data_IF_764671836349
#
_entry.id   IF_764671836349
#
_cell.length_a   1.000
_cell.length_b   1.000
_cell.length_c   1.000
_cell.angle_alpha   90.00
_cell.angle_beta   90.00
_cell.angle_gamma   90.00
#
_symmetry.space_group_name_H-M   'P 1'
#
loop_
_entity.id
_entity.type
_entity.pdbx_description
1 polymer ?
#
# COMPACT_ATOMS: atom_id res chain seq x y z
N UNK A 1 -34.76 9.31 29.09
CA UNK A 1 -34.29 8.20 28.53
C UNK A 1 -32.97 8.72 27.28
N UNK A 2 -32.26 7.52 27.02
CA UNK A 2 -30.66 8.25 26.53
C UNK A 2 -31.27 7.91 25.03
N UNK A 3 -31.43 7.99 24.26
CA UNK A 3 -31.01 8.13 22.51
C UNK A 3 -30.20 7.08 22.21
N UNK A 4 -30.06 5.52 21.93
CA UNK A 4 -28.81 4.64 21.61
C UNK A 4 -27.59 5.27 20.52
N UNK A 5 -27.22 5.87 20.88
CA UNK A 5 -25.81 6.39 19.72
C UNK A 5 -25.82 5.60 18.62
N UNK A 6 -26.51 6.45 17.64
CA UNK A 6 -26.56 5.76 16.27
C UNK A 6 -25.56 5.64 15.28
N UNK A 7 -24.70 7.23 15.63
CA UNK A 7 -23.52 7.59 15.19
C UNK A 7 -22.07 6.40 15.37
N UNK A 8 -22.16 5.88 16.46
CA UNK A 8 -21.62 4.55 17.32
C UNK A 8 -21.82 3.45 16.84
N UNK A 9 -22.93 3.25 16.18
CA UNK A 9 -23.43 2.28 15.47
C UNK A 9 -23.09 1.89 13.94
N UNK A 10 -23.02 3.62 13.55
CA UNK A 10 -22.12 3.53 12.00
C UNK A 10 -21.02 3.57 11.51
N UNK A 11 -20.32 4.17 12.74
CA UNK A 11 -18.70 4.19 12.67
C UNK A 11 -18.13 2.61 13.43
N UNK A 12 -18.63 1.71 13.74
CA UNK A 12 -18.59 0.39 14.10
C UNK A 12 -19.07 -0.54 12.84
N UNK A 13 -19.86 -0.01 11.99
CA UNK A 13 -20.42 -0.88 10.58
C UNK A 13 -19.30 -0.10 9.33
N UNK A 14 -18.76 0.75 9.51
CA UNK A 14 -18.08 1.31 8.86
C UNK A 14 -16.09 0.64 8.68
N UNK A 15 -15.79 0.83 10.12
CA UNK A 15 -14.44 -0.32 10.47
C UNK A 15 -15.21 -1.40 10.18
N UNK A 16 -15.74 -2.27 10.73
CA UNK A 16 -15.97 -3.29 9.85
C UNK A 16 -15.97 -3.83 8.91
N UNK A 17 -16.61 -2.92 7.79
CA UNK A 17 -17.11 -2.65 6.36
C UNK A 17 -14.88 -3.16 5.79
N UNK A 18 -14.51 -1.64 6.60
CA UNK A 18 -13.23 -1.20 6.36
C UNK A 18 -11.93 -3.26 6.43
N UNK A 19 -12.48 -3.47 7.47
CA UNK A 19 -11.92 -4.91 7.97
C UNK A 19 -12.10 -5.62 7.04
N UNK A 20 -13.54 -5.73 6.71
CA UNK A 20 -13.91 -6.95 5.42
C UNK A 20 -13.19 -6.07 4.52
N UNK A 21 -12.97 -5.34 3.53
CA UNK A 21 -12.87 -5.21 2.52
C UNK A 21 -10.64 -5.24 2.19
N UNK A 22 -10.02 -4.81 3.72
CA UNK A 22 -8.80 -5.07 3.94
C UNK A 22 -8.41 -6.19 3.58
N UNK A 23 -9.31 -7.20 4.17
CA UNK A 23 -9.25 -8.63 4.50
C UNK A 23 -9.38 -9.47 3.35
N UNK A 24 -10.29 -8.93 2.36
CA UNK A 24 -10.48 -9.28 0.62
C UNK A 24 -9.73 -8.67 -0.21
N UNK A 25 -8.66 -7.69 0.23
CA UNK A 25 -7.82 -7.05 -0.63
C UNK A 25 -6.34 -7.93 -0.18
N UNK A 26 -6.24 -8.24 1.37
CA UNK A 26 -5.33 -9.36 1.25
C UNK A 26 -4.99 -10.38 0.98
N UNK A 27 -6.36 -11.18 0.61
CA UNK A 27 -6.40 -12.21 0.28
C UNK A 27 -6.44 -12.18 -1.08
N UNK A 28 -7.05 -11.49 -1.69
CA UNK A 28 -6.65 -11.04 -3.31
C UNK A 28 -4.95 -10.64 -3.44
N UNK A 29 -4.80 -10.25 -2.62
CA UNK A 29 -2.84 -9.89 -3.08
C UNK A 29 -1.88 -10.61 -2.51
N UNK A 30 -2.20 -11.69 -1.60
CA UNK A 30 -1.79 -13.17 -1.11
C UNK A 30 -0.91 -13.77 -2.72
N UNK A 31 0.48 -14.31 -2.45
CA UNK A 31 0.94 -14.77 -3.63
C UNK A 31 0.71 -15.80 -2.76
N UNK A 32 1.43 -17.10 -4.33
CA UNK A 32 1.09 -18.30 -3.85
C UNK A 32 2.40 -18.58 -2.31
N UNK A 33 2.22 -19.69 -1.60
CA UNK A 33 3.87 -19.98 -1.02
C UNK A 33 5.48 -20.10 -1.40
N UNK A 34 5.68 -20.61 -3.08
CA UNK A 34 6.50 -20.34 -3.68
C UNK A 34 6.80 -18.95 -4.61
N UNK A 35 5.75 -18.07 -4.15
CA UNK A 35 5.62 -16.77 -4.96
C UNK A 35 6.05 -15.70 -3.75
N UNK A 36 6.50 -16.10 -2.69
CA UNK A 36 6.90 -14.81 -1.76
C UNK A 36 8.05 -14.57 -1.91
N UNK A 37 9.29 -15.50 -2.49
CA UNK A 37 10.49 -15.32 -2.63
C UNK A 37 10.84 -14.76 -4.29
N UNK A 38 9.67 -15.35 -4.74
CA UNK A 38 9.52 -14.68 -6.06
C UNK A 38 9.57 -13.18 -6.37
N UNK A 39 8.49 -12.79 -5.48
CA UNK A 39 8.43 -10.97 -5.15
C UNK A 39 9.29 -10.46 -4.71
N UNK A 40 9.94 -10.80 -3.74
CA UNK A 40 10.89 -10.62 -3.20
C UNK A 40 11.78 -10.12 -3.68
N UNK A 41 12.44 -11.19 -4.97
CA UNK A 41 13.76 -11.10 -5.79
C UNK A 41 13.43 -9.93 -6.65
N UNK A 42 12.05 -10.56 -7.25
CA UNK A 42 12.13 -9.48 -8.47
C UNK A 42 12.05 -8.04 -7.90
N UNK A 43 11.41 -7.41 -6.62
CA UNK A 43 11.57 -6.02 -6.19
C UNK A 43 13.13 -5.80 -5.52
N UNK A 44 13.99 -6.70 -5.52
CA UNK A 44 15.58 -6.48 -5.16
C UNK A 44 15.84 -6.01 -6.94
N UNK A 45 15.64 -6.82 -7.81
CA UNK A 45 16.02 -6.55 -9.26
C UNK A 45 15.52 -5.27 -10.24
N UNK A 46 14.26 -5.18 -9.30
CA UNK A 46 13.88 -3.56 -9.72
C UNK A 46 14.74 -2.48 -10.76
N UNK A 47 14.20 -1.92 -11.75
CA UNK A 47 14.92 -0.92 -12.06
C UNK A 47 15.02 0.31 -11.08
N UNK A 48 16.25 0.94 -10.75
CA UNK A 48 16.21 2.47 -10.00
C UNK A 48 16.02 3.49 -11.15
N UNK A 49 15.87 4.84 -10.45
CA UNK A 49 14.85 4.76 -9.66
C UNK A 49 13.46 4.60 -9.42
N UNK A 50 12.99 4.49 -8.33
CA UNK A 50 11.88 4.31 -8.21
C UNK A 50 11.02 5.94 -8.79
N UNK A 51 9.97 5.65 -8.92
CA UNK A 51 8.92 7.43 -9.35
C UNK A 51 8.00 7.35 -8.17
N UNK A 52 7.83 8.30 -7.26
CA UNK A 52 7.12 8.90 -6.73
C UNK A 52 5.27 8.60 -6.89
N UNK A 53 4.40 8.08 -6.67
CA UNK A 53 3.41 8.43 -7.44
C UNK A 53 2.40 8.68 -6.39
N UNK A 54 2.51 8.89 -4.99
CA UNK A 54 1.42 9.75 -3.83
C UNK A 54 2.87 10.18 -2.61
N UNK A 55 2.77 11.16 -2.46
CA UNK A 55 3.32 11.40 -1.09
C UNK A 55 2.52 12.31 0.05
N UNK A 56 2.03 12.02 1.63
CA UNK A 56 1.71 11.89 2.07
C UNK A 56 2.10 12.12 3.60
N UNK A 57 1.46 12.92 4.15
CA UNK A 57 1.84 13.35 5.78
C UNK A 57 1.27 11.67 6.94
N UNK A 58 1.97 11.44 7.27
CA UNK A 58 1.50 10.59 8.64
C UNK A 58 1.83 10.75 10.02
N UNK A 59 0.57 11.03 10.91
CA UNK A 59 0.95 11.43 12.05
C UNK A 59 0.87 9.82 12.87
N UNK A 60 1.78 9.92 13.88
CA UNK A 60 1.72 8.44 14.19
C UNK A 60 0.72 7.95 15.73
N UNK A 61 -0.11 7.39 15.37
CA UNK A 61 -1.10 7.47 16.74
C UNK A 61 -0.35 6.52 17.80
N UNK A 62 1.42 6.34 17.80
CA UNK A 62 1.56 5.53 18.79
C UNK A 62 2.37 7.02 19.97
N UNK A 63 2.95 7.70 19.32
CA UNK A 63 4.08 8.71 19.97
C UNK A 63 3.26 10.15 19.23
N UNK A 64 2.54 10.97 18.33
CA UNK A 64 2.64 11.88 17.66
C UNK A 64 3.25 12.24 16.84
N UNK A 65 4.46 11.49 16.82
CA UNK A 65 5.71 11.96 15.63
C UNK A 65 4.99 11.88 14.11
N UNK A 66 5.22 12.87 13.32
CA UNK A 66 5.06 13.27 11.64
C UNK A 66 5.92 12.53 11.34
N UNK A 67 5.46 11.96 10.14
CA UNK A 67 6.20 11.18 8.87
C UNK A 67 6.23 11.68 7.71
N UNK A 68 7.03 11.74 6.48
CA UNK A 68 6.84 11.20 5.68
C UNK A 68 6.13 10.47 4.98
N UNK A 69 5.43 9.50 4.18
CA UNK A 69 5.42 8.52 3.50
C UNK A 69 5.20 8.91 1.78
N UNK A 70 6.26 7.86 1.30
CA UNK A 70 6.09 8.32 -0.12
C UNK A 70 5.34 7.14 -0.83
N UNK A 71 4.95 6.71 -1.35
CA UNK A 71 4.14 5.85 -2.45
C UNK A 71 5.14 5.44 -3.59
N UNK A 72 6.05 4.74 -4.23
CA UNK A 72 7.01 4.84 -5.36
C UNK A 72 6.61 3.50 -5.93
N UNK A 73 6.65 3.45 -7.36
CA UNK A 73 6.89 2.52 -8.32
C UNK A 73 7.68 2.51 -8.94
N UNK A 74 8.38 1.32 -9.29
CA UNK A 74 9.38 1.07 -10.42
C UNK A 74 8.55 0.85 -11.93
N UNK A 75 9.31 1.47 -13.19
CA UNK A 75 8.75 1.34 -14.37
C UNK A 75 9.05 -0.53 -14.31
N UNK A 76 7.76 -0.82 -15.19
CA UNK A 76 7.57 -2.17 -15.59
C UNK A 76 8.81 -2.87 -16.19
N UNK A 77 9.32 -4.07 -16.02
CA UNK A 77 10.66 -4.77 -16.19
C UNK A 77 10.42 -5.83 -16.29
N UNK A 78 10.93 -6.73 -17.17
CA UNK A 78 11.17 -8.25 -17.53
C UNK A 78 11.45 -9.10 -15.78
N UNK A 79 10.01 -10.19 -15.65
CA UNK A 79 10.49 -10.76 -14.49
C UNK A 79 11.81 -11.65 -14.07
N UNK A 80 12.88 -11.70 -13.23
CA UNK A 80 13.98 -12.64 -13.10
C UNK A 80 13.06 -14.14 -13.37
N UNK A 81 14.08 -14.65 -14.45
CA UNK A 81 13.65 -16.29 -14.53
C UNK A 81 12.36 -16.55 -14.90
N UNK A 82 11.65 -15.79 -15.68
CA UNK A 82 10.43 -15.53 -16.44
C UNK A 82 9.96 -14.81 -17.83
N UNK A 83 9.33 -15.29 -18.08
CA UNK A 83 8.73 -14.43 -19.15
C UNK A 83 7.54 -13.30 -18.89
N UNK A 84 7.10 -13.63 -17.56
CA UNK A 84 6.66 -12.08 -17.04
C UNK A 84 6.90 -10.79 -17.23
N UNK A 85 6.19 -9.63 -16.80
CA UNK A 85 6.45 -8.28 -16.68
C UNK A 85 6.23 -7.92 -15.49
N UNK A 86 7.09 -7.27 -14.27
CA UNK A 86 6.32 -7.26 -13.21
C UNK A 86 6.68 -5.13 -13.24
N UNK A 87 6.30 -5.42 -12.00
CA UNK A 87 6.14 -3.49 -11.50
C UNK A 87 6.05 -3.67 -9.48
N UNK A 88 7.39 -3.10 -9.51
CA UNK A 88 8.05 -2.55 -7.79
C UNK A 88 6.74 -1.76 -7.25
N UNK A 89 6.51 -2.19 -6.34
CA UNK A 89 6.08 -0.82 -5.58
C UNK A 89 6.56 -0.94 -3.73
N UNK A 90 7.29 0.32 -3.30
CA UNK A 90 6.86 0.39 -2.09
C UNK A 90 6.52 1.74 -1.45
N UNK A 91 6.68 1.57 0.02
CA UNK A 91 5.81 2.42 0.90
C UNK A 91 7.48 3.49 1.32
N UNK A 92 8.06 4.18 1.33
CA UNK A 92 8.99 4.14 1.81
C UNK A 92 8.68 5.80 2.68
N UNK A 93 9.60 6.16 3.85
CA UNK A 93 9.33 7.38 5.09
C UNK A 93 10.51 7.61 5.57
N UNK A 94 10.05 8.50 6.63
CA UNK A 94 11.33 9.09 7.17
C UNK A 94 11.96 7.87 8.45
N UNK A 95 12.56 7.00 7.97
CA UNK A 95 13.23 5.95 8.99
C UNK A 95 11.81 5.24 9.99
N UNK A 96 11.35 4.12 9.68
CA UNK A 96 10.70 3.16 10.53
C UNK A 96 9.92 1.77 9.90
N UNK A 97 9.37 1.65 10.46
CA UNK A 97 8.40 0.06 9.30
C UNK A 97 8.23 0.14 8.06
N UNK A 98 8.25 1.24 7.58
CA UNK A 98 7.82 1.39 5.67
C UNK A 98 9.29 1.80 5.26
N UNK A 99 10.09 2.43 6.29
CA UNK A 99 11.81 2.83 5.19
C UNK A 99 12.31 1.10 4.82
N UNK A 100 11.75 0.57 3.98
CA UNK A 100 12.60 -0.79 3.44
C UNK A 100 13.19 -0.32 2.03
N UNK A 101 14.53 -0.66 1.92
CA UNK A 101 15.37 -0.93 0.66
C UNK A 101 14.38 -1.13 -0.58
N UNK A 102 14.07 -2.12 0.05
CA UNK A 102 12.93 -2.73 -1.64
C UNK A 102 11.27 -3.15 -0.68
N UNK A 103 10.40 -2.59 -1.89
CA UNK A 103 9.14 -3.19 -1.61
C UNK A 103 8.46 -4.80 -1.70
N UNK A 104 7.50 -4.74 -2.50
CA UNK A 104 6.72 -6.11 -3.18
C UNK A 104 6.96 -5.93 -4.48
N UNK A 105 7.54 -7.30 -5.30
CA UNK A 105 6.65 -6.98 -6.84
C UNK A 105 5.78 -7.54 -7.49
N UNK A 106 4.81 -6.59 -8.14
CA UNK A 106 3.49 -7.77 -8.84
C UNK A 106 4.19 -8.15 -10.11
N UNK A 107 3.52 -8.90 -10.29
CA UNK A 107 3.58 -9.74 -12.02
C UNK A 107 2.47 -9.68 -12.78
N UNK A 108 2.29 -9.25 -14.13
CA UNK A 108 1.66 -9.66 -15.16
C UNK A 108 2.30 -10.00 -16.65
N UNK A 109 0.99 -10.39 -17.32
CA UNK A 109 1.32 -10.82 -18.78
C UNK A 109 1.89 -9.86 -19.28
N UNK A 110 1.56 -8.36 -19.03
CA UNK A 110 1.95 -7.36 -19.91
C UNK A 110 2.39 -6.00 -18.92
N UNK A 111 3.24 -4.82 -19.23
CA UNK A 111 3.65 -3.68 -18.18
C UNK A 111 1.88 -3.14 -17.60
N UNK A 112 0.72 -3.22 -18.26
CA UNK A 112 0.05 -2.57 -18.12
C UNK A 112 -0.84 -3.16 -16.93
N UNK A 113 -1.04 -4.66 -16.87
CA UNK A 113 -1.34 -5.25 -16.22
C UNK A 113 -0.18 -5.15 -14.75
N UNK A 114 0.93 -5.66 -15.11
CA UNK A 114 2.25 -5.37 -13.61
C UNK A 114 1.44 -4.22 -13.03
N UNK A 115 1.90 -2.64 -13.66
CA UNK A 115 1.41 -1.57 -12.90
C UNK A 115 0.31 -1.99 -12.43
N UNK A 116 -1.18 -2.03 -13.08
CA UNK A 116 -2.36 -2.19 -11.98
C UNK A 116 -2.53 -3.09 -10.99
N UNK A 117 -1.53 -4.32 -11.44
CA UNK A 117 -1.30 -5.22 -9.81
C UNK A 117 -0.42 -4.47 -8.66
N UNK A 118 0.43 -3.71 -9.04
CA UNK A 118 1.59 -2.59 -8.38
C UNK A 118 0.31 -1.78 -7.83
N UNK A 119 -0.42 -1.02 -8.48
CA UNK A 119 -1.04 -0.06 -7.99
C UNK A 119 -1.91 -0.70 -6.66
N UNK A 120 -2.24 -1.85 -7.15
CA UNK A 120 -3.39 -2.47 -6.02
C UNK A 120 -2.97 -3.20 -4.74
N UNK A 121 -1.53 -3.62 -4.93
CA UNK A 121 -0.33 -3.33 -3.84
C UNK A 121 -0.23 -2.38 -2.59
N UNK A 122 -0.03 -1.33 -3.75
CA UNK A 122 -0.09 0.10 -3.05
C UNK A 122 -0.79 0.51 -2.43
N UNK A 123 -2.17 0.27 -2.65
CA UNK A 123 -3.27 0.77 -1.97
C UNK A 123 -3.49 -0.54 -0.54
N UNK A 124 -3.08 -1.58 -0.57
CA UNK A 124 -3.09 -1.80 0.71
C UNK A 124 -2.03 -1.75 1.56
N UNK A 125 -0.62 -1.21 1.02
CA UNK A 125 0.08 -0.45 1.59
C UNK A 125 -0.31 0.37 2.21
N UNK A 126 -1.16 1.35 1.64
CA UNK A 126 -1.55 2.45 2.13
C UNK A 126 -2.95 2.34 3.31
N UNK A 127 -3.72 1.19 3.07
CA UNK A 127 -4.43 0.37 3.65
C UNK A 127 -4.05 0.01 5.23
N UNK A 128 -2.87 -0.54 5.20
CA UNK A 128 -2.04 -1.00 6.12
C UNK A 128 -1.17 0.81 7.11
N UNK A 129 -0.97 1.09 6.29
CA UNK A 129 -0.07 2.27 7.63
C UNK A 129 -1.07 3.00 8.18
N UNK A 130 -2.10 3.43 7.39
CA UNK A 130 -3.64 4.02 8.25
C UNK A 130 -4.08 3.36 9.46
N UNK A 131 -3.40 2.28 9.97
CA UNK A 131 -4.04 1.43 10.76
C UNK A 131 -3.15 2.00 12.08
N UNK A 132 -1.76 2.52 11.46
CA UNK A 132 -0.34 3.11 12.74
C UNK A 132 -0.62 4.89 12.45
N UNK A 133 -1.02 5.70 11.42
CA UNK A 133 -1.02 6.83 10.90
C UNK A 133 -2.30 7.37 10.50
N UNK A 134 -2.34 8.29 11.18
CA UNK A 134 -3.83 9.32 10.96
C UNK A 134 -2.80 9.78 9.38
N UNK A 135 -2.99 10.01 8.16
CA UNK A 135 -2.92 9.95 6.74
C UNK A 135 -3.67 11.46 6.05
N UNK A 136 -3.03 12.17 6.01
CA UNK A 136 -3.24 13.47 5.26
C UNK A 136 -2.30 13.64 3.80
N UNK A 137 -3.28 14.55 3.53
CA UNK A 137 -2.14 15.35 2.06
C UNK A 137 -0.97 16.31 2.66
N UNK A 138 -0.06 17.09 1.97
CA UNK A 138 0.59 17.51 2.86
C UNK A 138 0.02 19.05 2.71
N UNK A 139 -0.98 19.52 2.02
CA UNK A 139 -1.56 20.54 2.47
C UNK A 139 -3.02 20.56 3.79
N UNK A 140 -2.63 19.09 4.03
CA UNK A 140 -3.23 18.82 5.73
C UNK A 140 -4.65 18.72 5.27
N UNK A 141 -5.14 18.44 4.23
CA UNK A 141 -6.50 17.56 4.00
C UNK A 141 -6.04 15.74 4.19
N UNK A 142 -7.58 15.36 5.06
CA UNK A 142 -7.62 14.41 5.21
C UNK A 142 -7.32 12.94 3.74
N UNK A 143 -6.44 12.49 4.00
CA UNK A 143 -6.45 11.20 3.21
C UNK A 143 -7.72 10.01 3.32
N UNK A 144 -8.29 9.98 1.88
CA UNK A 144 -9.26 9.12 1.35
C UNK A 144 -8.85 8.15 1.23
N UNK A 145 -8.85 6.53 1.91
CA UNK A 145 -8.12 5.19 1.60
C UNK A 145 -8.63 5.00 0.41
N UNK A 146 -9.86 5.29 -0.24
CA UNK A 146 -10.53 4.99 -1.28
C UNK A 146 -9.89 6.48 -2.46
N UNK A 147 -9.59 7.18 -2.49
CA UNK A 147 -8.65 7.62 -3.63
C UNK A 147 -8.02 6.97 -4.35
N UNK A 148 -8.23 7.25 -6.09
CA UNK A 148 -7.33 6.27 -6.72
C UNK A 148 -5.99 6.40 -7.00
N UNK A 149 -4.91 6.21 -7.13
CA UNK A 149 -3.94 6.01 -7.48
C UNK A 149 -2.97 6.31 -8.50
#
# INVERSE_FOLDING_TARGET
MPIPDDKSRREARLAEALRTNLRRRKAAARPAPDGEDRAAAAAVAAPQPYSPVRCLVGLSHRDGRQVTLRLELSVPYGAPHSDEVCCAVRLSGDGGAFDTDHGKAAFGVDGLQATQRAIALAQVALDLASTGFELSWPDGRPYDLSAPI
#
